data_IF_847014212167
#
_entry.id   IF_847014212167
#
_cell.length_a   1.000
_cell.length_b   1.000
_cell.length_c   1.000
_cell.angle_alpha   90.00
_cell.angle_beta   90.00
_cell.angle_gamma   90.00
#
_symmetry.space_group_name_H-M   'P 1'
#
loop_
_entity.id
_entity.type
_entity.pdbx_description
1 polymer ?
#
# COMPACT_ATOMS: atom_id res chain seq x y z
N UNK A 1 -12.37 5.07 -26.66
CA UNK A 1 -13.12 5.11 -25.64
C UNK A 1 -12.29 6.12 -24.56
N UNK A 2 -13.04 6.81 -23.78
CA UNK A 2 -12.55 7.27 -22.81
C UNK A 2 -12.38 7.17 -21.48
N UNK A 3 -11.56 7.35 -21.07
CA UNK A 3 -11.13 6.79 -19.54
C UNK A 3 -10.75 7.59 -18.46
N UNK A 4 -11.26 7.61 -17.36
CA UNK A 4 -11.50 8.43 -15.95
C UNK A 4 -10.85 7.95 -14.84
N UNK A 5 -9.87 8.23 -14.40
CA UNK A 5 -9.29 7.84 -13.51
C UNK A 5 -9.67 9.34 -11.85
N UNK A 6 -9.89 8.21 -10.79
CA UNK A 6 -9.98 10.10 -9.66
C UNK A 6 -9.11 8.79 -8.70
N UNK A 7 -8.36 9.61 -8.06
CA UNK A 7 -7.60 9.38 -6.55
C UNK A 7 -8.82 9.30 -5.43
N UNK A 8 -8.88 8.22 -4.63
CA UNK A 8 -9.92 8.14 -3.36
C UNK A 8 -8.92 7.85 -2.20
N UNK A 9 -9.20 7.76 -0.97
CA UNK A 9 -8.97 6.90 0.05
C UNK A 9 -9.87 6.43 0.91
N UNK A 10 -9.94 5.53 1.56
CA UNK A 10 -10.96 5.08 2.67
C UNK A 10 -9.91 4.22 3.88
N UNK A 11 -11.14 4.33 4.93
CA UNK A 11 -10.61 3.82 6.03
C UNK A 11 -11.38 2.59 6.22
N UNK A 12 -12.24 2.15 5.53
CA UNK A 12 -12.99 0.62 5.20
C UNK A 12 -14.32 0.82 5.16
N UNK A 13 -14.55 1.89 5.97
CA UNK A 13 -15.82 2.16 6.15
C UNK A 13 -16.73 3.18 5.18
N UNK A 14 -15.65 3.91 4.93
CA UNK A 14 -15.82 5.29 3.99
C UNK A 14 -14.76 5.61 3.01
N UNK A 15 -15.44 6.33 1.87
CA UNK A 15 -14.69 6.81 0.77
C UNK A 15 -14.39 8.72 1.07
N UNK A 16 -13.30 8.57 0.73
CA UNK A 16 -13.30 9.93 0.73
C UNK A 16 -12.18 10.20 -0.58
N UNK A 17 -12.51 11.74 -0.72
CA UNK A 17 -11.57 12.25 -1.95
C UNK A 17 -10.60 13.48 -1.26
N UNK A 18 -11.18 14.18 -0.15
CA UNK A 18 -10.84 15.45 0.79
C UNK A 18 -10.24 15.51 2.72
N UNK A 19 -9.56 15.56 2.93
CA UNK A 19 -8.21 16.26 2.46
C UNK A 19 -7.50 15.04 2.35
N UNK A 20 -6.66 14.57 0.76
CA UNK A 20 -5.68 14.43 0.37
C UNK A 20 -4.25 13.65 1.47
N UNK A 21 -4.60 12.35 2.60
CA UNK A 21 -3.13 12.07 3.46
C UNK A 21 -1.70 12.32 2.84
N UNK A 22 -1.07 12.84 3.59
CA UNK A 22 -0.02 13.66 3.24
C UNK A 22 0.94 12.61 2.58
N UNK A 23 0.92 11.10 3.20
CA UNK A 23 1.61 10.08 2.58
C UNK A 23 1.48 10.10 0.83
N UNK A 24 0.42 10.23 0.26
CA UNK A 24 -0.48 10.72 -1.00
C UNK A 24 0.02 11.39 -1.81
N UNK A 25 -0.01 12.76 -1.26
CA UNK A 25 0.42 14.06 -1.36
C UNK A 25 2.20 13.24 -1.97
N UNK A 26 3.08 12.80 -1.27
CA UNK A 26 4.28 12.23 -1.11
C UNK A 26 4.86 11.52 -2.48
N UNK A 27 3.82 10.60 -2.44
CA UNK A 27 3.79 9.43 -3.66
C UNK A 27 3.48 10.41 -5.06
N UNK A 28 2.39 10.97 -5.06
CA UNK A 28 2.04 11.79 -5.87
C UNK A 28 3.19 13.10 -6.28
N UNK A 29 3.71 13.73 -5.51
CA UNK A 29 4.88 14.72 -5.43
C UNK A 29 6.52 13.67 -6.13
N UNK A 30 6.65 12.91 -5.66
CA UNK A 30 7.69 11.92 -6.39
C UNK A 30 8.34 12.31 -7.36
N UNK A 31 7.81 13.02 -8.36
CA UNK A 31 8.72 13.46 -9.23
C UNK A 31 8.69 14.96 -9.56
N UNK A 32 8.26 15.92 -8.82
CA UNK A 32 8.42 17.32 -9.00
C UNK A 32 9.55 17.57 -8.79
N UNK A 33 10.59 18.01 -9.50
CA UNK A 33 11.63 18.72 -9.08
C UNK A 33 11.36 20.13 -8.66
N UNK A 34 10.22 20.96 -9.13
CA UNK A 34 9.87 22.32 -9.02
C UNK A 34 9.42 22.53 -7.96
N UNK A 35 8.65 21.78 -6.70
CA UNK A 35 8.05 22.09 -5.48
C UNK A 35 6.83 22.23 -5.62
N UNK A 36 6.03 22.68 -6.98
CA UNK A 36 4.85 22.89 -6.98
C UNK A 36 3.61 21.47 -6.56
N UNK A 37 3.77 20.89 -5.55
CA UNK A 37 2.81 20.19 -4.94
C UNK A 37 1.37 20.34 -5.35
N UNK A 38 0.67 22.16 -5.06
CA UNK A 38 -0.65 21.58 -5.60
C UNK A 38 -1.12 21.53 -6.28
N UNK A 39 -0.83 21.64 -7.54
CA UNK A 39 -0.92 21.20 -8.94
C UNK A 39 -0.90 19.79 -9.30
N UNK A 40 0.26 19.33 -8.96
CA UNK A 40 0.62 17.99 -9.27
C UNK A 40 -0.90 16.89 -8.31
N UNK A 41 -1.03 17.34 -7.10
CA UNK A 41 -1.93 16.63 -6.86
C UNK A 41 -3.38 16.92 -7.01
N UNK A 42 -3.71 18.37 -7.68
CA UNK A 42 -4.45 18.47 -8.62
C UNK A 42 -4.96 17.61 -10.19
N UNK A 43 -3.47 17.54 -10.61
CA UNK A 43 -3.43 17.09 -11.60
C UNK A 43 -4.04 15.24 -11.89
N UNK A 44 -3.21 14.75 -10.86
CA UNK A 44 -3.00 13.64 -10.73
C UNK A 44 -3.89 12.50 -9.96
N UNK A 45 -4.79 13.55 -8.77
CA UNK A 45 -6.05 13.31 -8.34
C UNK A 45 -7.42 12.86 -9.29
N UNK A 46 -7.85 13.87 -10.51
CA UNK A 46 -8.58 13.65 -11.37
C UNK A 46 -8.24 13.48 -12.60
N UNK A 47 -8.36 12.29 -13.32
CA UNK A 47 -7.26 12.64 -14.97
C UNK A 47 -8.41 11.81 -15.54
N UNK A 48 -7.91 12.43 -16.95
CA UNK A 48 -8.63 11.71 -17.90
C UNK A 48 -8.00 11.48 -19.33
N UNK A 49 -8.15 10.26 -19.85
CA UNK A 49 -7.63 10.23 -21.41
C UNK A 49 -8.25 9.49 -22.08
N UNK A 50 -8.24 9.64 -23.64
CA UNK A 50 -9.23 8.83 -24.91
C UNK A 50 -7.93 7.64 -24.85
N UNK A 51 -8.04 6.89 -24.99
CA UNK A 51 -7.70 5.20 -25.17
C UNK A 51 -8.81 4.37 -26.44
N UNK A 52 -7.17 3.66 -27.12
CA UNK A 52 -7.61 3.10 -28.26
C UNK A 52 -7.96 1.44 -27.57
N UNK A 53 -9.06 1.04 -28.20
CA UNK A 53 -9.03 -0.41 -26.80
C UNK A 53 -9.15 -1.36 -28.29
N UNK A 54 -7.87 -1.52 -28.19
CA UNK A 54 -7.33 -3.14 -29.04
C UNK A 54 -7.88 -4.40 -28.66
N UNK A 55 -7.88 -5.42 -29.54
CA UNK A 55 -8.47 -6.46 -28.89
C UNK A 55 -7.12 -7.29 -27.82
N UNK A 56 -7.63 -7.76 -26.95
CA UNK A 56 -7.41 -8.58 -25.81
C UNK A 56 -6.35 -6.85 -25.04
N UNK A 57 -6.80 -6.34 -24.85
CA UNK A 57 -6.47 -5.20 -23.94
C UNK A 57 -6.81 -5.44 -22.86
N UNK A 58 -5.91 -5.76 -21.69
CA UNK A 58 -6.12 -6.06 -20.20
C UNK A 58 -6.15 -4.95 -19.26
N UNK A 59 -6.76 -4.89 -18.05
CA UNK A 59 -6.86 -4.17 -17.04
C UNK A 59 -5.34 -3.65 -16.32
N UNK A 60 -4.56 -4.48 -16.68
CA UNK A 60 -3.17 -3.95 -16.35
C UNK A 60 -2.41 -3.07 -17.66
N UNK A 61 -2.97 -3.15 -18.80
CA UNK A 61 -2.25 -2.37 -20.06
C UNK A 61 -3.12 -0.64 -19.52
N UNK A 62 -4.89 -0.84 -19.04
CA UNK A 62 -5.33 0.26 -18.77
C UNK A 62 -4.40 1.12 -17.41
N UNK A 63 -4.23 0.39 -16.57
CA UNK A 63 -3.44 1.06 -15.39
C UNK A 63 -1.91 1.36 -16.01
N UNK A 64 -1.35 0.87 -16.49
CA UNK A 64 -0.68 1.30 -16.93
C UNK A 64 -0.29 2.77 -17.79
N UNK A 65 -1.24 3.02 -18.82
CA UNK A 65 -1.41 4.35 -19.79
C UNK A 65 -1.94 5.42 -18.73
N UNK A 66 -2.72 4.95 -17.70
CA UNK A 66 -3.19 5.87 -16.51
C UNK A 66 -1.67 6.40 -15.72
N UNK A 67 -0.85 5.13 -15.12
CA UNK A 67 0.71 5.86 -14.57
C UNK A 67 1.89 6.33 -16.02
N UNK A 68 1.38 6.19 -17.02
CA UNK A 68 2.09 6.88 -18.03
C UNK A 68 1.66 8.56 -18.30
N UNK A 69 0.71 8.63 -18.22
CA UNK A 69 -0.36 9.93 -18.18
C UNK A 69 0.02 10.87 -17.06
N UNK A 70 -0.05 9.96 -15.83
CA UNK A 70 0.70 11.14 -14.64
C UNK A 70 2.29 11.24 -14.51
N UNK A 71 2.80 10.63 -15.75
CA UNK A 71 4.53 10.93 -15.83
C UNK A 71 5.28 10.00 -14.33
N UNK A 72 4.56 8.89 -14.46
CA UNK A 72 4.75 7.91 -13.01
C UNK A 72 5.30 6.88 -13.20
N UNK A 73 5.97 6.48 -12.67
CA UNK A 73 6.70 4.60 -12.80
C UNK A 73 5.82 3.74 -12.20
N UNK A 74 5.25 3.02 -12.61
CA UNK A 74 4.32 1.97 -12.17
C UNK A 74 4.87 1.26 -10.63
N UNK A 75 5.88 1.19 -10.36
CA UNK A 75 6.72 1.00 -9.17
C UNK A 75 6.06 1.74 -8.08
N UNK A 76 6.25 2.91 -8.34
CA UNK A 76 6.14 4.01 -7.09
C UNK A 76 4.71 4.20 -6.91
N UNK A 77 3.65 4.02 -7.65
CA UNK A 77 2.03 4.18 -7.48
C UNK A 77 2.02 2.62 -6.69
N UNK A 78 2.07 1.58 -7.51
CA UNK A 78 2.58 0.63 -6.93
C UNK A 78 3.02 -0.16 -5.40
N UNK A 79 3.66 0.20 -5.14
CA UNK A 79 4.61 0.16 -3.87
C UNK A 79 3.31 1.17 -2.55
N UNK A 80 2.52 1.60 -2.97
CA UNK A 80 1.53 1.92 -1.99
C UNK A 80 0.00 1.25 -2.14
N UNK A 81 0.23 0.31 -2.61
CA UNK A 81 -0.63 -0.74 -2.85
C UNK A 81 -2.17 0.09 -2.72
N UNK A 82 -2.78 0.89 -3.99
CA UNK A 82 -3.29 0.99 -4.05
C UNK A 82 -4.45 0.33 -5.09
N UNK A 83 -5.78 0.09 -4.78
CA UNK A 83 -6.28 -1.16 -5.63
C UNK A 83 -7.17 -0.41 -6.40
N UNK A 84 -7.79 -0.78 -7.75
CA UNK A 84 -8.48 -0.30 -8.66
C UNK A 84 -9.66 -0.63 -8.97
N UNK A 85 -10.19 0.09 -8.39
CA UNK A 85 -11.82 -0.11 -8.65
C UNK A 85 -12.67 0.58 -9.78
N UNK A 86 -13.76 -0.20 -10.18
CA UNK A 86 -15.15 0.41 -10.44
C UNK A 86 -16.44 0.92 -9.47
N UNK A 87 -16.85 1.68 -9.96
CA UNK A 87 -18.22 2.20 -8.92
C UNK A 87 -19.55 1.30 -9.96
N UNK A 88 -20.05 0.82 -8.85
CA UNK A 88 -21.71 0.26 -9.56
C UNK A 88 -22.94 0.45 -7.92
N UNK A 89 -23.55 1.43 -8.49
CA UNK A 89 -24.46 1.68 -7.37
C UNK A 89 -23.74 2.68 -6.57
N UNK A 90 -23.68 2.12 -5.23
CA UNK A 90 -23.04 2.72 -4.15
C UNK A 90 -21.64 2.31 -3.76
N UNK A 91 -21.28 1.12 -4.15
CA UNK A 91 -19.86 0.34 -3.58
C UNK A 91 -19.33 0.76 -4.80
N UNK A 92 -17.59 0.59 -4.44
CA UNK A 92 -16.53 0.33 -5.19
C UNK A 92 -16.41 -1.04 -5.29
N UNK A 93 -16.06 -2.21 -6.09
CA UNK A 93 -15.94 -3.15 -6.77
C UNK A 93 -14.45 -2.87 -7.05
N UNK A 94 -13.96 -3.85 -6.42
CA UNK A 94 -12.49 -3.68 -6.55
C UNK A 94 -11.33 -4.78 -7.73
N UNK A 95 -11.04 -4.40 -8.86
CA UNK A 95 -10.14 -5.55 -9.79
C UNK A 95 -9.19 -6.00 -9.07
N UNK A 96 -9.13 -6.94 -8.59
CA UNK A 96 -8.39 -8.14 -7.46
C UNK A 96 -7.30 -8.50 -9.16
N UNK A 97 -7.98 -9.47 -10.16
CA UNK A 97 -7.51 -9.37 -11.39
C UNK A 97 -7.37 -9.06 -12.24
N UNK A 98 -5.79 -8.17 -12.09
CA UNK A 98 -5.30 -7.16 -13.35
C UNK A 98 -5.57 -7.55 -14.66
N UNK A 99 -4.88 -8.72 -15.18
CA UNK A 99 -4.78 -9.68 -16.08
C UNK A 99 -6.29 -9.83 -16.76
N UNK A 100 -7.45 -9.52 -16.56
CA UNK A 100 -8.77 -9.58 -16.87
C UNK A 100 -8.85 -8.59 -18.37
N UNK A 101 -9.57 -8.81 -19.39
CA UNK A 101 -10.00 -8.58 -20.25
C UNK A 101 -10.69 -7.35 -19.92
N UNK A 102 -10.25 -6.03 -20.49
CA UNK A 102 -11.59 -4.74 -20.47
C UNK A 102 -12.64 -5.44 -21.18
N UNK A 103 -12.83 -5.59 -22.23
CA UNK A 103 -14.15 -5.98 -22.90
C UNK A 103 -14.73 -7.01 -22.20
N UNK A 104 -14.31 -7.65 -21.47
CA UNK A 104 -14.76 -8.97 -20.33
C UNK A 104 -15.63 -8.51 -18.92
N UNK A 105 -14.66 -7.14 -18.24
CA UNK A 105 -15.47 -6.32 -17.29
C UNK A 105 -16.40 -5.65 -17.66
N UNK A 106 -15.77 -4.16 -18.57
CA UNK A 106 -17.33 -3.48 -19.75
C UNK A 106 -18.96 -4.39 -19.79
N UNK A 107 -18.33 -5.79 -20.45
CA UNK A 107 -19.55 -6.46 -20.43
C UNK A 107 -20.28 -6.61 -19.13
N UNK A 108 -19.57 -7.46 -18.04
CA UNK A 108 -20.36 -8.20 -16.83
C UNK A 108 -20.36 -6.83 -16.32
N UNK A 109 -20.18 -5.98 -16.24
CA UNK A 109 -20.96 -4.56 -15.34
C UNK A 109 -21.43 -3.59 -16.01
N UNK A 110 -22.15 -3.79 -17.73
CA UNK A 110 -22.66 -3.23 -18.21
C UNK A 110 -22.43 -1.87 -18.63
N UNK A 111 -21.12 -1.67 -18.60
CA UNK A 111 -20.46 -0.27 -18.53
C UNK A 111 -20.24 0.16 -20.22
N UNK A 112 -21.25 1.00 -20.54
CA UNK A 112 -21.13 1.84 -21.91
C UNK A 112 -20.24 2.86 -21.89
N UNK A 113 -19.61 3.24 -23.40
CA UNK A 113 -19.36 4.15 -23.81
C UNK A 113 -17.70 4.43 -22.93
N UNK A 114 -17.78 5.08 -21.52
CA UNK A 114 -16.66 5.37 -20.74
C UNK A 114 -16.24 4.23 -19.61
N UNK A 115 -15.08 4.15 -19.19
CA UNK A 115 -14.67 3.64 -18.30
C UNK A 115 -14.05 4.47 -17.05
N UNK A 116 -14.52 4.55 -15.65
CA UNK A 116 -13.85 5.14 -15.07
C UNK A 116 -13.83 3.99 -13.52
N UNK A 117 -12.33 4.81 -13.44
CA UNK A 117 -11.70 3.81 -12.36
C UNK A 117 -11.36 4.78 -11.58
N UNK A 118 -10.81 4.04 -10.07
CA UNK A 118 -10.85 4.80 -8.60
C UNK A 118 -9.44 3.51 -8.26
N UNK A 119 -8.84 4.59 -7.85
CA UNK A 119 -7.48 4.40 -7.13
C UNK A 119 -7.84 4.55 -5.65
N UNK A 120 -7.82 3.34 -5.37
CA UNK A 120 -8.54 3.38 -3.67
C UNK A 120 -7.08 2.90 -2.86
N UNK A 121 -6.81 3.85 -2.48
CA UNK A 121 -5.34 3.79 -1.27
C UNK A 121 -6.07 3.82 0.57
N UNK A 122 -5.35 3.19 1.12
CA UNK A 122 -5.90 3.23 2.31
C UNK A 122 -5.29 4.21 3.57
N UNK A 123 -6.66 4.64 3.80
CA UNK A 123 -6.69 6.16 4.91
C UNK A 123 -6.13 5.42 5.74
N UNK A 124 -6.11 4.17 6.18
CA UNK A 124 -4.97 3.38 7.36
C UNK A 124 -3.41 3.19 7.15
N UNK A 125 -2.82 3.08 5.37
CA UNK A 125 -1.73 3.36 5.12
C UNK A 125 -1.22 4.81 5.61
N UNK A 126 0.24 4.58 6.09
CA UNK A 126 0.33 6.16 6.25
C UNK A 126 1.66 6.06 6.95
N UNK A 127 2.39 7.39 6.76
CA UNK A 127 3.52 8.30 7.13
C UNK A 127 3.66 8.04 8.84
N UNK A 128 4.45 6.98 9.69
CA UNK A 128 4.07 7.03 10.95
C UNK A 128 5.21 8.15 11.55
N UNK A 129 6.77 8.38 11.47
CA UNK A 129 7.87 9.54 11.70
C UNK A 129 8.59 9.73 10.97
N UNK A 130 9.06 10.70 10.70
CA UNK A 130 10.58 11.09 10.15
C UNK A 130 11.53 11.51 10.99
N UNK A 131 12.76 11.18 11.09
CA UNK A 131 13.83 11.66 12.21
C UNK A 131 14.76 11.63 11.05
N UNK A 132 15.55 12.69 10.98
CA UNK A 132 16.68 12.93 9.74
C UNK A 132 16.22 12.68 8.13
N UNK A 133 17.31 11.19 8.51
CA UNK A 133 17.24 10.63 6.82
C UNK A 133 16.55 9.45 7.12
N UNK A 134 15.64 8.92 7.90
CA UNK A 134 14.64 8.33 8.43
C UNK A 134 13.19 8.09 8.14
N UNK A 135 12.72 7.51 7.74
CA UNK A 135 11.19 7.52 7.41
C UNK A 135 10.51 6.08 7.39
N UNK A 136 9.68 6.15 8.89
CA UNK A 136 9.05 4.74 8.96
C UNK A 136 7.48 5.11 8.79
N UNK A 137 6.81 3.94 8.07
CA UNK A 137 5.64 4.05 7.53
C UNK A 137 4.89 2.48 7.74
N UNK A 138 4.04 2.19 7.48
CA UNK A 138 3.10 1.11 7.68
C UNK A 138 2.40 0.98 5.77
N UNK A 139 2.53 -0.02 5.80
CA UNK A 139 2.04 -0.62 4.03
C UNK A 139 0.38 -1.30 4.40
N UNK A 140 -0.47 -1.08 3.73
CA UNK A 140 -1.41 -1.67 3.56
C UNK A 140 -1.46 -2.88 3.28
N UNK A 141 -2.60 -4.34 2.80
CA UNK A 141 -2.51 -5.20 2.27
C UNK A 141 -1.71 -6.27 2.09
N UNK A 142 -0.72 -6.07 3.11
CA UNK A 142 0.28 -6.90 3.92
C UNK A 142 -0.33 -8.89 3.28
N UNK A 143 -1.60 -9.18 3.05
CA UNK A 143 -2.29 -10.51 2.99
C UNK A 143 -1.22 -11.38 2.44
N UNK A 144 -1.18 -12.72 3.41
CA UNK A 144 -0.93 -14.03 2.63
C UNK A 144 0.71 -13.82 2.19
N UNK A 145 1.38 -12.89 2.92
CA UNK A 145 3.23 -13.27 2.65
C UNK A 145 3.81 -12.49 3.89
N UNK A 146 3.42 -11.49 4.64
CA UNK A 146 4.29 -10.94 5.82
C UNK A 146 2.70 -11.19 6.97
N UNK A 147 2.68 -12.25 7.95
CA UNK A 147 1.97 -12.24 8.86
C UNK A 147 2.82 -11.95 10.23
N UNK A 148 4.16 -11.24 10.30
CA UNK A 148 4.91 -10.96 11.49
C UNK A 148 4.15 -9.72 11.15
N UNK A 149 3.77 -8.32 12.40
CA UNK A 149 3.40 -7.41 12.40
C UNK A 149 5.42 -6.28 12.39
N UNK A 150 5.29 -6.14 11.34
CA UNK A 150 6.51 -5.40 10.77
C UNK A 150 6.57 -3.59 10.44
N UNK A 151 7.42 -2.54 10.46
CA UNK A 151 7.50 -1.37 10.13
C UNK A 151 8.25 -1.24 8.67
N UNK A 152 7.84 -0.61 7.85
CA UNK A 152 8.43 -0.47 6.98
C UNK A 152 9.52 0.53 7.12
N UNK A 153 10.71 0.72 6.97
CA UNK A 153 11.27 2.40 6.77
C UNK A 153 12.77 2.42 5.85
N UNK A 154 12.53 3.72 5.25
CA UNK A 154 13.43 4.18 4.41
C UNK A 154 14.33 4.79 5.46
N UNK A 155 15.53 4.79 4.12
CA UNK A 155 16.97 5.65 5.02
C UNK A 155 17.98 6.01 4.18
N UNK A 156 17.93 7.25 4.16
CA UNK A 156 18.61 8.54 3.15
C UNK A 156 18.16 7.84 1.92
N UNK A 157 18.83 7.79 0.95
CA UNK A 157 18.40 8.19 -0.31
C UNK A 157 17.94 6.58 -1.40
N UNK A 158 18.75 5.55 -0.82
CA UNK A 158 18.77 4.14 -1.33
C UNK A 158 18.27 3.06 -0.54
N UNK A 159 18.39 3.28 0.66
CA UNK A 159 18.09 1.78 1.45
C UNK A 159 16.49 1.85 2.06
N UNK A 160 16.07 0.71 2.05
CA UNK A 160 14.62 0.26 2.34
C UNK A 160 14.75 -1.08 3.09
N UNK A 161 13.82 -1.49 4.01
CA UNK A 161 13.95 -2.77 5.03
C UNK A 161 12.17 -2.69 5.74
N UNK A 162 11.28 -3.95 5.73
CA UNK A 162 10.61 -3.97 6.80
C UNK A 162 10.85 -4.85 7.87
N UNK A 163 10.96 -4.37 9.28
CA UNK A 163 11.69 -4.09 10.48
C UNK A 163 10.44 -4.97 11.29
N UNK A 164 10.91 -6.18 11.84
CA UNK A 164 10.04 -6.73 12.66
C UNK A 164 9.80 -6.29 13.99
N UNK A 165 8.12 -5.95 14.25
CA UNK A 165 7.90 -4.84 15.56
C UNK A 165 8.59 -5.30 16.88
N UNK A 166 8.42 -6.77 16.81
CA UNK A 166 8.81 -7.51 18.49
C UNK A 166 10.30 -8.00 18.42
N UNK A 167 10.84 -8.09 17.51
CA UNK A 167 12.43 -8.42 17.53
C UNK A 167 13.68 -6.75 17.23
N UNK A 168 12.74 -6.63 16.63
CA UNK A 168 13.39 -5.24 16.03
C UNK A 168 14.64 -5.52 14.50
N UNK A 169 14.67 -7.21 14.37
CA UNK A 169 15.40 -7.47 13.05
C UNK A 169 14.79 -6.82 11.85
N UNK A 170 15.75 -6.94 10.28
CA UNK A 170 15.11 -6.77 9.26
C UNK A 170 15.13 -8.50 8.99
N UNK A 171 13.13 -8.24 8.45
CA UNK A 171 12.94 -9.30 7.65
C UNK A 171 12.96 -9.35 6.09
N UNK A 172 13.52 -8.29 5.69
CA UNK A 172 13.51 -7.90 3.97
C UNK A 172 14.61 -6.58 3.98
N UNK A 173 14.81 -6.45 2.87
CA UNK A 173 15.29 -5.46 2.39
C UNK A 173 16.71 -5.16 3.34
N UNK A 174 17.60 -3.93 3.12
CA UNK A 174 18.82 -4.07 3.27
C UNK A 174 18.73 -2.27 4.21
N UNK A 175 19.38 -2.36 5.55
CA UNK A 175 19.85 -0.82 6.18
C UNK A 175 21.16 -1.09 6.79
N UNK A 176 22.37 0.32 6.21
CA UNK A 176 23.05 0.13 7.06
C UNK A 176 23.13 0.03 8.38
N UNK A 177 24.30 -0.12 9.52
CA UNK A 177 24.43 -0.16 10.43
C UNK A 177 24.30 1.34 11.43
N UNK A 178 24.52 2.62 10.75
CA UNK A 178 24.95 3.46 11.18
C UNK A 178 23.31 3.92 11.44
N UNK A 179 22.07 3.55 10.55
CA UNK A 179 20.69 3.75 11.16
C UNK A 179 20.31 2.20 11.50
N UNK A 180 20.87 1.51 11.25
CA UNK A 180 20.24 0.32 11.95
C UNK A 180 19.83 0.34 13.31
N UNK A 181 21.54 1.22 14.38
CA UNK A 181 21.31 1.28 15.67
C UNK A 181 19.97 2.27 16.22
N UNK A 182 19.97 3.48 15.33
CA UNK A 182 19.54 4.26 15.62
C UNK A 182 17.30 3.44 15.55
N UNK A 183 17.40 2.77 14.04
CA UNK A 183 16.22 2.05 13.74
C UNK A 183 15.67 0.98 14.84
N UNK A 184 15.79 0.14 15.50
CA UNK A 184 16.49 -0.90 16.77
C UNK A 184 15.82 0.16 17.37
N UNK A 185 16.20 0.44 18.16
CA UNK A 185 15.81 1.70 19.22
C UNK A 185 14.85 2.14 19.52
N UNK A 186 14.08 3.23 18.39
CA UNK A 186 13.03 3.55 17.94
C UNK A 186 12.08 2.56 17.83
N UNK A 187 12.05 1.45 17.46
CA UNK A 187 11.27 0.82 16.86
C UNK A 187 10.98 -0.30 18.62
N UNK A 188 12.26 -0.57 19.28
CA UNK A 188 11.71 -0.73 20.69
C UNK A 188 11.05 -0.20 21.61
N UNK A 189 11.67 1.15 21.52
CA UNK A 189 11.19 1.77 22.95
C UNK A 189 10.00 2.12 22.03
N UNK A 190 8.86 2.30 20.68
CA UNK A 190 7.39 2.55 20.49
C UNK A 190 6.52 1.30 20.41
N UNK A 191 7.33 -0.10 20.52
CA UNK A 191 6.30 -0.90 20.11
C UNK A 191 5.28 -1.05 20.36
N UNK A 192 4.18 -0.79 21.56
CA UNK A 192 2.88 -0.80 21.32
C UNK A 192 2.49 0.26 20.75
N UNK A 193 2.77 0.93 20.27
CA UNK A 193 2.77 2.15 19.38
C UNK A 193 2.69 1.66 17.47
N UNK A 194 3.37 0.95 17.78
CA UNK A 194 3.75 0.20 16.71
C UNK A 194 2.57 -0.57 15.86
N UNK A 195 2.42 -1.46 17.15
CA UNK A 195 1.66 -2.41 17.17
C UNK A 195 -0.18 -2.22 16.61
N UNK A 196 -0.39 -1.02 17.47
CA UNK A 196 -1.33 0.35 17.10
C UNK A 196 -1.37 0.41 16.15
N UNK A 197 -0.25 0.83 15.00
CA UNK A 197 -0.17 1.46 14.06
C UNK A 197 -0.71 0.23 12.67
N UNK A 198 0.20 -1.16 13.19
CA UNK A 198 -0.07 -2.30 12.47
C UNK A 198 -1.76 -2.76 12.40
N UNK A 199 -1.90 -2.64 13.41
CA UNK A 199 -3.78 -3.25 13.75
C UNK A 199 -4.59 -2.40 13.05
N UNK A 200 -4.33 -0.72 13.35
CA UNK A 200 -5.11 0.22 12.62
C UNK A 200 -4.55 0.48 11.24
N UNK A 201 -3.73 0.27 10.74
CA UNK A 201 -2.88 0.99 9.72
C UNK A 201 -2.94 -0.45 8.39
N UNK A 202 -3.07 -1.48 8.80
CA UNK A 202 -2.86 -2.82 7.81
C UNK A 202 -4.04 -3.61 7.77
N UNK A 203 -4.08 -4.37 6.61
CA UNK A 203 -5.11 -5.48 6.77
C UNK A 203 -4.56 -6.70 7.49
N UNK A 204 -3.77 -6.31 7.99
CA UNK A 204 -3.16 -7.86 8.88
C UNK A 204 -3.77 -8.08 10.10
N UNK A 205 -4.73 -9.10 10.61
CA UNK A 205 -5.22 -9.99 11.32
C UNK A 205 -4.08 -11.33 11.59
N UNK A 206 -3.56 -11.43 12.82
CA UNK A 206 -4.22 -11.40 14.09
C UNK A 206 -2.25 -11.48 15.33
N UNK A 207 -3.12 -10.03 16.03
CA UNK A 207 -2.19 -9.93 17.02
C UNK A 207 -2.34 -11.10 18.06
N UNK A 208 -1.55 -11.58 18.76
CA UNK A 208 -1.48 -12.57 19.67
C UNK A 208 -1.79 -11.37 20.75
N UNK A 209 -3.14 -11.58 21.07
CA UNK A 209 -3.81 -10.88 22.01
C UNK A 209 -2.50 -11.50 23.95
N UNK A 210 -2.48 -12.36 24.04
CA UNK A 210 -1.54 -12.67 24.93
C UNK A 210 -0.36 -12.16 24.76
N UNK A 211 -0.01 -11.56 23.95
CA UNK A 211 0.91 -10.85 23.78
C UNK A 211 1.05 -9.30 24.51
N UNK A 212 -0.09 -8.92 24.14
CA UNK A 212 -0.83 -7.43 24.29
C UNK A 212 -0.66 -7.49 25.40
N UNK A 213 -1.10 -8.12 26.36
CA UNK A 213 -1.13 -8.61 27.80
C UNK A 213 0.32 -9.05 28.83
N UNK A 214 0.75 -9.50 27.68
CA UNK A 214 2.38 -9.95 28.77
C UNK A 214 2.67 -11.03 29.45
N UNK A 215 1.48 -11.90 29.03
CA UNK A 215 1.07 -13.26 29.58
C UNK A 215 2.02 -14.35 28.45
N UNK A 216 2.26 -14.29 27.37
CA UNK A 216 3.42 -14.96 27.02
C UNK A 216 4.55 -14.79 26.77
N UNK A 217 5.77 -15.43 27.87
CA UNK A 217 7.23 -15.32 27.41
C UNK A 217 7.79 -16.15 25.72
N UNK A 218 8.70 -15.14 25.32
CA UNK A 218 8.87 -15.50 24.16
C UNK A 218 9.80 -16.77 23.55
N UNK A 219 9.76 -17.86 24.35
CA UNK A 219 10.04 -18.87 24.74
C UNK A 219 9.30 -20.37 23.53
N UNK A 220 8.17 -19.92 23.40
CA UNK A 220 7.72 -21.18 22.78
C UNK A 220 7.14 -21.19 21.44
N UNK A 221 7.29 -20.11 20.72
CA UNK A 221 6.67 -20.13 19.40
C UNK A 221 7.00 -20.39 18.62
N UNK A 222 8.52 -21.44 18.36
CA UNK A 222 9.27 -21.38 17.25
C UNK A 222 9.56 -23.21 17.10
N UNK A 223 8.97 -23.97 18.32
CA UNK A 223 8.51 -25.74 17.68
C UNK A 223 7.58 -25.97 17.09
N UNK A 224 6.78 -25.18 16.75
CA UNK A 224 5.55 -25.86 16.17
C UNK A 224 5.16 -25.52 14.74
N UNK A 225 5.97 -24.99 13.80
CA UNK A 225 6.40 -25.20 12.83
C UNK A 225 7.38 -25.69 12.15
N UNK A 226 8.15 -26.24 12.52
CA UNK A 226 8.63 -27.84 11.44
C UNK A 226 8.28 -29.04 12.09
N UNK A 227 7.26 -29.32 12.71
CA UNK A 227 6.71 -30.80 12.68
C UNK A 227 5.82 -31.20 11.92
N UNK A 228 5.39 -31.33 10.59
CA UNK A 228 4.75 -32.06 10.01
C UNK A 228 5.47 -32.53 8.86
N UNK A 229 6.46 -33.71 8.64
CA UNK A 229 6.23 -34.23 7.71
C UNK A 229 5.00 -35.29 7.41
N UNK A 230 4.52 -35.99 6.95
CA UNK A 230 3.59 -36.42 6.84
C UNK A 230 4.44 -37.59 6.42
N UNK A 231 4.11 -38.90 7.26
CA UNK A 231 4.63 -40.09 6.65
C UNK A 231 3.32 -40.90 6.84
N UNK A 232 2.33 -41.30 5.62
CA UNK A 232 2.20 -42.75 5.55
C UNK A 232 1.85 -42.77 3.64
#
# INVERSE_FOLDING_TARGET
MKIKSEIIYTDTIYYYKKPVPGYICSILSANDPDGKNLNILERDSELELEYILEPNTTMSDIRNAICEKMNKQIGDLCRSCPCICIKSHEDFIEIENMDIMVETLLRKFQIEGNLQLYFAFSALQGDIWREGQIHYYMQSREYGKHNRPHVHVNAGDRYSAAIDILTGEILAGEIPGKYMKQIKNKVEKNRGFLIDCWNNMTDGINVDIDYRFGITSFRNVLTDYEGVKERN
#
